data_IF_475745605227
#
_entry.id   IF_475745605227
#
_cell.length_a   1.000
_cell.length_b   1.000
_cell.length_c   1.000
_cell.angle_alpha   90.00
_cell.angle_beta   90.00
_cell.angle_gamma   90.00
#
_symmetry.space_group_name_H-M   'P 1'
#
loop_
_entity.id
_entity.type
_entity.pdbx_description
1 polymer ?
#
# COMPACT_ATOMS: atom_id res chain seq x y z
N UNK A 1 -19.70 -3.66 15.92
CA UNK A 1 -18.88 -2.43 15.37
C UNK A 1 -18.08 -3.25 14.73
N UNK A 2 -18.21 -3.33 13.25
CA UNK A 2 -17.73 -3.79 12.11
C UNK A 2 -16.09 -3.43 11.91
N UNK A 3 -15.15 -4.20 12.31
CA UNK A 3 -13.47 -3.61 12.28
C UNK A 3 -13.30 -3.39 10.59
N UNK A 4 -12.51 -2.38 10.69
CA UNK A 4 -11.85 -2.35 9.51
C UNK A 4 -11.90 -3.09 8.25
N UNK A 5 -12.24 -3.35 7.15
CA UNK A 5 -12.34 -4.13 6.10
C UNK A 5 -11.13 -3.92 5.29
N UNK A 6 -9.72 -4.25 5.18
CA UNK A 6 -8.73 -3.93 5.03
C UNK A 6 -8.71 -4.94 3.72
N UNK A 7 -8.49 -4.91 2.37
CA UNK A 7 -8.15 -5.88 1.16
C UNK A 7 -7.02 -5.30 0.38
N UNK A 8 -5.78 -6.04 0.49
CA UNK A 8 -5.05 -6.05 -0.85
C UNK A 8 -4.75 -6.55 -2.20
N UNK A 9 -5.54 -5.68 -2.91
CA UNK A 9 -5.12 -6.42 -4.44
C UNK A 9 -3.80 -6.09 -4.67
N UNK A 10 -2.82 -7.28 -5.30
CA UNK A 10 -1.37 -7.65 -5.23
C UNK A 10 -1.38 -8.96 -6.15
N UNK A 11 -0.33 -9.32 -6.71
CA UNK A 11 0.69 -10.36 -7.10
C UNK A 11 1.76 -10.77 -6.33
N UNK A 12 1.91 -11.55 -5.84
CA UNK A 12 2.79 -12.53 -4.54
C UNK A 12 4.03 -12.18 -5.46
N UNK A 13 4.88 -11.80 -6.45
CA UNK A 13 5.98 -11.84 -6.88
C UNK A 13 6.67 -10.04 -6.70
N UNK A 14 5.10 -9.07 -6.96
CA UNK A 14 5.53 -7.98 -7.11
C UNK A 14 6.54 -6.86 -6.22
N UNK A 15 7.39 -6.70 -5.88
CA UNK A 15 8.38 -5.75 -5.51
C UNK A 15 7.44 -4.40 -4.55
N UNK A 16 6.79 -4.15 -5.45
CA UNK A 16 5.84 -2.80 -4.88
C UNK A 16 4.97 -3.23 -4.40
N UNK A 17 3.74 -4.48 -4.16
CA UNK A 17 3.17 -5.49 -3.63
C UNK A 17 3.76 -5.46 -2.09
N UNK A 18 4.91 -6.11 -2.16
CA UNK A 18 5.98 -6.24 -0.65
C UNK A 18 5.83 -5.45 -0.14
N UNK A 19 6.16 -4.16 -0.43
CA UNK A 19 6.38 -3.28 0.33
C UNK A 19 5.39 -2.33 1.26
N UNK A 20 3.91 -2.67 0.48
CA UNK A 20 2.90 -2.89 1.35
C UNK A 20 2.54 -3.95 2.04
N UNK A 21 2.80 -5.13 1.94
CA UNK A 21 2.53 -6.24 2.84
C UNK A 21 3.36 -6.02 4.33
N UNK A 22 4.66 -5.96 4.19
CA UNK A 22 5.76 -5.02 5.45
C UNK A 22 5.25 -3.80 5.49
N UNK A 23 4.62 -2.89 5.16
CA UNK A 23 3.78 -2.08 6.32
C UNK A 23 2.62 -2.26 6.99
N UNK A 24 2.04 -3.44 6.09
CA UNK A 24 0.68 -3.58 6.89
C UNK A 24 1.40 -4.92 8.16
N UNK A 25 2.54 -5.65 8.05
CA UNK A 25 2.47 -6.45 9.23
C UNK A 25 3.58 -5.75 10.24
N UNK A 26 4.25 -4.60 9.50
CA UNK A 26 4.54 -4.05 10.92
C UNK A 26 3.88 -3.12 12.09
N UNK A 27 2.27 -2.61 11.01
CA UNK A 27 1.23 -2.42 11.98
C UNK A 27 0.99 -3.36 12.32
N UNK A 28 0.72 -4.80 12.66
CA UNK A 28 -0.07 -5.06 13.15
C UNK A 28 -1.68 -5.75 12.38
N UNK A 29 -1.75 -4.89 10.72
CA UNK A 29 -3.09 -4.46 10.57
C UNK A 29 -3.45 -6.18 9.95
N UNK A 30 -4.46 -6.58 9.95
CA UNK A 30 -5.13 -7.89 9.49
C UNK A 30 -5.48 -7.16 7.89
N UNK A 31 -5.48 -8.18 6.60
CA UNK A 31 -6.02 -7.81 5.60
C UNK A 31 -6.10 -9.21 4.75
N UNK A 32 -7.32 -8.65 3.76
CA UNK A 32 -7.55 -10.43 2.58
C UNK A 32 -6.24 -9.87 1.76
N UNK A 33 -5.48 -10.48 1.52
CA UNK A 33 -4.93 -10.73 0.35
C UNK A 33 -5.72 -11.30 -1.56
N UNK A 34 -5.36 -10.47 -2.11
CA UNK A 34 -6.29 -10.72 -3.11
C UNK A 34 -5.16 -11.05 -4.66
N UNK A 35 -4.79 -12.00 -4.87
CA UNK A 35 -4.27 -12.48 -6.03
C UNK A 35 -4.54 -12.19 -7.27
N UNK A 36 -3.70 -11.70 -7.91
CA UNK A 36 -3.72 -10.82 -9.45
C UNK A 36 -3.31 -11.29 -10.56
N UNK A 37 -3.88 -11.79 -11.48
CA UNK A 37 -3.51 -11.94 -12.73
C UNK A 37 -2.98 -10.45 -13.39
N UNK A 38 -1.65 -10.43 -13.58
CA UNK A 38 -1.24 -9.02 -14.58
C UNK A 38 -1.39 -9.38 -16.17
N UNK A 39 -1.72 -10.29 -16.77
CA UNK A 39 -2.34 -10.26 -18.36
C UNK A 39 -3.78 -10.30 -18.18
N UNK A 40 -4.31 -10.93 -17.25
CA UNK A 40 -5.71 -10.75 -17.07
C UNK A 40 -6.29 -10.17 -16.41
N UNK A 41 -6.13 -8.75 -16.16
CA UNK A 41 -6.87 -8.00 -15.15
C UNK A 41 -8.25 -7.78 -14.82
N UNK A 42 -8.32 -8.34 -13.41
CA UNK A 42 -9.64 -8.21 -12.91
C UNK A 42 -10.58 -7.23 -12.84
N UNK A 43 -11.63 -7.47 -13.00
CA UNK A 43 -12.79 -6.05 -12.87
C UNK A 43 -12.60 -5.21 -11.53
N UNK A 44 -12.55 -5.86 -10.83
CA UNK A 44 -12.56 -5.44 -9.47
C UNK A 44 -10.41 -4.45 -9.63
N UNK A 45 -9.35 -4.72 -9.93
CA UNK A 45 -8.72 -4.15 -10.07
C UNK A 45 -9.01 -2.83 -11.21
N UNK A 46 -9.30 -3.24 -12.10
CA UNK A 46 -10.43 -2.20 -13.44
C UNK A 46 -10.68 -0.61 -12.41
N UNK A 47 -11.77 -1.16 -11.45
CA UNK A 47 -12.91 -0.40 -11.06
C UNK A 47 -11.82 0.58 -10.22
N UNK A 48 -11.21 -0.20 -9.41
CA UNK A 48 -10.24 0.38 -7.98
C UNK A 48 -9.27 1.33 -8.14
N UNK A 49 -8.46 0.98 -9.41
CA UNK A 49 -7.44 2.00 -9.83
C UNK A 49 -7.34 2.06 -11.67
N UNK A 50 -8.68 2.73 -12.05
CA UNK A 50 -8.96 2.70 -13.57
C UNK A 50 -7.91 3.78 -14.68
N UNK A 51 -7.21 4.58 -13.44
CA UNK A 51 -6.26 5.16 -14.14
C UNK A 51 -4.53 4.37 -14.56
N UNK A 52 -3.79 3.89 -13.28
CA UNK A 52 -3.09 3.21 -14.08
C UNK A 52 -3.38 1.59 -14.58
N UNK A 53 -4.79 1.38 -13.67
CA UNK A 53 -4.54 -0.63 -13.82
C UNK A 53 -3.95 -1.19 -12.98
N UNK A 54 -2.86 -0.60 -12.44
CA UNK A 54 -1.70 -1.43 -11.82
C UNK A 54 -2.21 -1.93 -10.18
N UNK A 55 -1.40 -3.16 -9.86
CA UNK A 55 -1.20 -3.05 -8.51
C UNK A 55 0.10 -2.60 -7.94
N UNK A 56 0.40 -2.38 -6.42
CA UNK A 56 -0.52 -2.81 -5.62
C UNK A 56 -1.80 -1.93 -5.74
N UNK A 57 -2.76 -2.94 -5.10
CA UNK A 57 -4.39 -1.65 -4.79
C UNK A 57 -4.60 -1.76 -3.05
N UNK A 58 -4.56 -1.49 -2.38
CA UNK A 58 -5.21 -0.87 -0.81
C UNK A 58 -6.76 -0.42 -0.58
N UNK A 59 -7.63 -1.32 -0.79
CA UNK A 59 -8.84 -1.09 -0.64
C UNK A 59 -9.17 -0.77 1.14
N UNK A 60 -9.96 -0.09 1.59
CA UNK A 60 -9.40 -0.22 3.17
C UNK A 60 -10.99 0.86 3.13
N UNK A 61 -12.38 -0.03 3.71
CA UNK A 61 -13.50 0.40 3.68
C UNK A 61 -13.92 0.92 2.17
N UNK A 62 -13.98 0.22 2.03
CA UNK A 62 -14.51 0.34 -0.08
C UNK A 62 -13.86 1.24 -0.62
N UNK A 63 -12.75 2.15 0.02
CA UNK A 63 -11.91 3.27 -0.77
C UNK A 63 -10.35 2.78 -1.18
N UNK A 64 -10.40 2.99 -2.63
CA UNK A 64 -9.14 2.46 -2.65
C UNK A 64 -8.01 3.60 -3.05
N UNK A 65 -6.29 2.84 -2.37
CA UNK A 65 -5.45 3.94 -2.82
C UNK A 65 -4.29 2.97 -3.24
N UNK A 66 -4.07 4.02 -4.47
CA UNK A 66 -2.67 3.94 -5.42
C UNK A 66 -1.72 4.17 -5.21
N UNK A 67 -1.02 3.36 -5.92
CA UNK A 67 0.76 3.58 -5.83
C UNK A 67 1.22 3.30 -4.41
N UNK A 68 2.88 2.20 -4.31
CA UNK A 68 3.15 1.55 -3.26
C UNK A 68 3.53 2.48 -2.10
N UNK A 69 4.31 3.66 -2.60
CA UNK A 69 4.73 4.49 -1.49
C UNK A 69 3.82 5.49 -0.74
N UNK A 70 2.67 5.75 -1.60
CA UNK A 70 1.62 6.36 -1.40
C UNK A 70 0.80 5.41 -0.29
N UNK A 71 0.75 4.52 -0.72
CA UNK A 71 -0.27 2.75 0.40
C UNK A 71 0.40 2.85 0.99
N UNK A 72 1.91 3.36 1.49
CA UNK A 72 2.71 2.92 2.78
C UNK A 72 2.50 4.06 3.49
N UNK A 73 2.61 5.38 2.85
CA UNK A 73 2.59 6.37 3.71
C UNK A 73 0.82 7.02 4.39
N UNK A 74 -0.17 5.94 3.44
CA UNK A 74 -1.49 6.00 4.21
C UNK A 74 -1.50 5.20 5.40
N UNK A 75 -0.90 4.12 5.27
CA UNK A 75 -0.92 3.13 6.22
C UNK A 75 -0.19 3.75 7.49
N UNK A 76 0.64 4.23 7.52
CA UNK A 76 1.16 5.29 8.67
C UNK A 76 0.65 5.72 9.47
N UNK A 77 -0.19 6.64 8.02
CA UNK A 77 -1.00 7.58 8.91
C UNK A 77 -2.82 7.29 9.54
N UNK A 78 -2.91 5.87 8.44
CA UNK A 78 -4.43 5.55 8.89
C UNK A 78 -4.30 4.85 10.54
N UNK A 79 -3.15 3.70 10.72
CA UNK A 79 -2.67 3.32 12.04
C UNK A 79 -1.78 3.93 13.18
N UNK A 80 -1.92 4.96 13.64
CA UNK A 80 -0.85 5.65 14.26
C UNK A 80 -0.75 5.23 15.94
N UNK A 81 -1.79 4.26 16.51
CA UNK A 81 -1.69 3.67 17.13
C UNK A 81 -0.27 2.69 17.58
N UNK A 82 0.25 2.84 16.54
CA UNK A 82 1.23 1.89 16.60
C UNK A 82 2.81 2.65 15.72
N UNK A 83 4.13 1.98 16.05
CA UNK A 83 5.45 2.04 15.54
C UNK A 83 5.29 3.34 14.38
N UNK A 84 6.10 4.35 14.14
CA UNK A 84 6.20 4.97 12.84
C UNK A 84 6.72 4.31 12.08
N UNK A 85 6.26 4.27 10.66
CA UNK A 85 7.10 3.96 9.65
C UNK A 85 8.01 4.59 9.20
N UNK A 86 7.94 6.23 9.02
CA UNK A 86 8.46 7.15 8.95
C UNK A 86 8.99 7.79 10.45
N UNK A 87 9.77 8.66 10.30
CA UNK A 87 10.44 9.89 11.24
C UNK A 87 9.68 10.66 11.17
N UNK A 88 9.53 10.81 12.68
CA UNK A 88 8.13 11.76 12.78
C UNK A 88 9.11 13.53 12.52
N UNK A 89 10.17 13.84 12.74
CA UNK A 89 11.51 15.06 11.98
C UNK A 89 10.92 15.38 10.70
N UNK A 90 10.60 16.43 10.21
CA UNK A 90 10.27 17.01 8.87
C UNK A 90 11.22 16.45 7.87
N UNK A 91 12.74 17.11 8.54
CA UNK A 91 13.71 16.79 7.67
C UNK A 91 13.98 15.07 7.40
N UNK A 92 14.25 14.16 8.35
CA UNK A 92 14.39 13.10 8.18
C UNK A 92 13.49 12.24 7.19
N UNK A 93 12.10 12.96 7.61
CA UNK A 93 11.16 12.35 6.64
C UNK A 93 10.99 12.77 5.56
N UNK A 94 11.61 13.64 5.33
CA UNK A 94 11.99 14.29 3.54
C UNK A 94 13.03 13.30 3.08
N UNK A 95 14.08 13.71 3.93
CA UNK A 95 15.10 12.00 3.34
C UNK A 95 14.57 10.67 2.89
N UNK A 96 13.76 10.37 3.92
CA UNK A 96 13.39 9.06 3.98
C UNK A 96 12.25 9.03 2.39
N UNK A 97 11.38 9.51 2.33
CA UNK A 97 11.16 9.81 1.04
C UNK A 97 11.41 10.02 0.02
N UNK A 98 12.85 10.88 -0.14
CA UNK A 98 13.43 11.05 -1.25
C UNK A 98 14.79 9.64 -1.88
N UNK A 99 14.90 8.98 -0.46
CA UNK A 99 15.61 7.43 -1.20
C UNK A 99 15.04 6.46 -1.49
N UNK A 100 13.13 6.37 -1.12
CA UNK A 100 12.27 5.44 -1.49
C UNK A 100 12.11 5.79 -3.05
N UNK A 101 11.89 7.21 -3.32
CA UNK A 101 11.37 7.79 -4.50
C UNK A 101 12.88 6.99 -5.31
N UNK A 102 14.05 7.47 -4.99
CA UNK A 102 15.35 6.81 -6.15
C UNK A 102 15.26 5.56 -5.79
N UNK A 103 14.48 4.88 -5.44
CA UNK A 103 15.31 3.48 -5.05
C UNK A 103 13.76 2.73 -6.79
N UNK A 104 13.20 3.70 -6.83
CA UNK A 104 11.49 3.65 -7.78
C UNK A 104 12.33 4.16 -9.54
N UNK A 105 13.28 5.00 -9.68
CA UNK A 105 13.31 5.49 -9.92
C UNK A 105 15.03 5.24 -10.79
N UNK A 106 15.53 4.38 -10.25
CA UNK A 106 16.96 4.16 -10.67
C UNK A 106 16.65 2.29 -11.08
#
# INVERSE_FOLDING_TARGET
MAGDQVTLLDFWASPFGMRVRIALAEKGVKYEYSDKDLRNKSALLLQMNPVHKKIPVLVHNGKPVCESLIIVQYIDEAWKDKAPLLPSDPYQGVQSRFWADFVDKK
#
